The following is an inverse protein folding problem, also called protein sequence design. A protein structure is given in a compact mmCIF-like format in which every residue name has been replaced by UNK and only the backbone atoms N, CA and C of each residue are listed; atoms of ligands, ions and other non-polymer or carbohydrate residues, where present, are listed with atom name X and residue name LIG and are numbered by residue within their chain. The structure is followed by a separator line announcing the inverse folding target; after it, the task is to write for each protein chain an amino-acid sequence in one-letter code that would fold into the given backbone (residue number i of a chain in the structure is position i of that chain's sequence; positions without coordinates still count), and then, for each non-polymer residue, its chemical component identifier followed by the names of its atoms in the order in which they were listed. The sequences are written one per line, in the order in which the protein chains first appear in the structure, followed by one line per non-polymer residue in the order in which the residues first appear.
data_IF_899512812155
#
_entry.id   IF_899512812155
#
_cell.length_a   1.000
_cell.length_b   1.000
_cell.length_c   1.000
_cell.angle_alpha   90.00
_cell.angle_beta   90.00
_cell.angle_gamma   90.00
#
_symmetry.space_group_name_H-M   'P 1'
#
loop_
_entity.id
_entity.type
_entity.pdbx_description
1 polymer ?
#
# COMPACT_ATOMS: atom_id res chain seq x y z
N UNK A 1 -1.93 -11.45 15.05
CA UNK A 1 -2.24 -12.41 14.32
C UNK A 1 -2.46 -11.37 13.38
N UNK A 2 -2.20 -11.36 12.10
CA UNK A 2 -0.75 -11.78 11.37
C UNK A 2 -1.02 -10.97 9.95
N UNK A 3 0.13 -11.31 9.39
CA UNK A 3 -0.43 -11.05 7.76
C UNK A 3 -1.01 -11.98 7.21
N UNK A 4 -2.24 -11.22 6.67
CA UNK A 4 -3.08 -11.74 6.01
C UNK A 4 -2.77 -12.72 4.41
N UNK A 5 -2.90 -13.90 4.71
CA UNK A 5 -2.60 -14.63 3.92
C UNK A 5 -3.56 -14.33 2.14
N UNK A 6 -2.64 -13.76 1.78
CA UNK A 6 -3.55 -13.32 0.09
C UNK A 6 -2.96 -14.76 -0.50
N UNK A 7 -4.40 -15.80 -1.16
CA UNK A 7 -4.24 -16.81 -2.02
C UNK A 7 -4.23 -16.27 -3.50
N UNK A 8 -3.31 -16.37 -4.17
CA UNK A 8 -3.58 -16.20 -5.39
C UNK A 8 -3.57 -17.81 -6.81
N UNK A 9 -4.73 -17.87 -6.98
CA UNK A 9 -5.08 -18.94 -7.99
C UNK A 9 -4.02 -18.49 -9.53
N UNK A 10 -2.71 -19.38 -9.77
CA UNK A 10 -2.76 -19.60 -11.25
C UNK A 10 -3.39 -20.54 -11.69
N UNK A 11 -3.59 -20.57 -13.04
CA UNK A 11 -3.47 -21.22 -13.97
C UNK A 11 -3.43 -21.11 -15.67
N UNK A 12 -2.94 -21.86 -16.54
CA UNK A 12 -2.73 -21.07 -17.60
C UNK A 12 -4.29 -21.02 -18.51
N UNK A 13 -3.85 -20.15 -19.24
CA UNK A 13 -5.02 -19.80 -20.25
C UNK A 13 -5.47 -20.59 -21.09
N UNK A 14 -5.21 -21.74 -22.06
CA UNK A 14 -4.85 -22.79 -22.74
C UNK A 14 -4.54 -23.72 -22.61
N UNK A 15 -5.00 -24.58 -23.07
CA UNK A 15 -4.66 -25.90 -23.24
C UNK A 15 -3.33 -26.51 -24.34
N UNK A 16 -3.59 -25.47 -24.83
CA UNK A 16 -1.88 -25.77 -25.81
C UNK A 16 -0.52 -24.76 -25.37
N UNK A 17 -0.66 -24.03 -23.91
CA UNK A 17 0.15 -23.37 -23.45
C UNK A 17 1.56 -24.30 -23.25
N UNK A 18 2.80 -23.52 -23.41
CA UNK A 18 3.81 -24.62 -23.08
C UNK A 18 3.51 -25.39 -21.78
N UNK A 19 4.13 -26.35 -21.33
CA UNK A 19 3.75 -26.89 -19.99
C UNK A 19 4.26 -26.02 -19.07
N UNK A 20 4.54 -26.03 -18.06
CA UNK A 20 4.99 -25.36 -16.53
C UNK A 20 4.96 -23.80 -16.91
N UNK A 21 4.29 -23.14 -17.62
CA UNK A 21 4.21 -21.51 -17.35
C UNK A 21 3.69 -21.43 -15.86
N UNK A 22 2.59 -21.66 -15.13
CA UNK A 22 2.10 -21.65 -14.26
C UNK A 22 3.29 -21.55 -13.01
N UNK A 23 4.72 -22.61 -13.29
CA UNK A 23 5.29 -22.58 -12.16
C UNK A 23 6.39 -21.33 -12.36
N UNK A 24 6.49 -21.11 -13.24
CA UNK A 24 7.01 -19.26 -13.55
C UNK A 24 6.64 -18.37 -13.35
N UNK A 25 5.79 -18.23 -13.13
CA UNK A 25 4.89 -17.12 -13.13
C UNK A 25 4.73 -17.08 -11.53
N UNK A 26 4.37 -18.25 -10.86
CA UNK A 26 4.67 -19.11 -9.66
C UNK A 26 6.14 -18.21 -8.97
N UNK A 27 6.92 -18.31 -9.82
CA UNK A 27 8.44 -18.29 -8.99
C UNK A 27 8.86 -16.40 -8.99
N UNK A 28 8.07 -15.82 -10.14
CA UNK A 28 8.41 -14.43 -10.40
C UNK A 28 7.60 -13.71 -9.44
N UNK A 29 6.15 -13.93 -8.99
CA UNK A 29 5.34 -14.01 -7.82
C UNK A 29 6.25 -13.48 -6.59
N UNK A 30 6.65 -14.86 -6.43
CA UNK A 30 7.64 -15.23 -4.90
C UNK A 30 8.54 -14.48 -4.81
N UNK A 31 9.70 -13.90 -6.31
CA UNK A 31 10.68 -13.48 -6.25
C UNK A 31 10.03 -12.09 -5.90
N UNK A 32 9.31 -11.40 -6.56
CA UNK A 32 8.77 -9.59 -6.47
C UNK A 32 8.84 -9.79 -4.81
N UNK A 33 7.92 -10.38 -4.34
CA UNK A 33 6.58 -10.48 -3.07
C UNK A 33 7.83 -10.06 -2.49
N UNK A 34 8.93 -11.21 -2.11
CA UNK A 34 9.79 -11.04 -1.42
C UNK A 34 10.79 -9.70 -1.24
N UNK A 35 10.99 -9.32 -2.38
CA UNK A 35 11.41 -7.89 -3.06
C UNK A 35 10.98 -6.83 -2.00
N UNK A 36 10.02 -6.78 -2.35
CA UNK A 36 8.56 -5.49 -1.96
C UNK A 36 8.22 -5.42 -0.62
N UNK A 37 8.88 -7.17 0.39
CA UNK A 37 8.58 -6.85 1.75
C UNK A 37 9.40 -6.37 2.36
N UNK A 38 10.84 -6.38 1.51
CA UNK A 38 12.04 -5.61 2.25
C UNK A 38 11.71 -4.64 2.00
N UNK A 39 11.36 -3.50 0.77
CA UNK A 39 11.45 -2.46 0.69
C UNK A 39 10.28 -1.09 0.70
N UNK A 40 8.98 -2.10 0.85
CA UNK A 40 7.94 -1.72 1.06
C UNK A 40 7.72 -1.60 2.70
N UNK A 41 6.98 -0.35 3.14
CA UNK A 41 6.91 -0.38 4.81
C UNK A 41 5.03 0.44 4.28
N UNK A 42 4.02 -0.29 5.22
CA UNK A 42 2.56 0.10 5.09
C UNK A 42 3.15 0.79 6.43
N UNK A 43 2.15 1.94 6.45
CA UNK A 43 1.75 3.16 7.71
C UNK A 43 0.10 3.41 7.70
N UNK A 44 -0.25 2.90 9.31
CA UNK A 44 -1.67 3.12 8.63
C UNK A 44 -2.13 4.89 9.76
N UNK A 45 -3.28 6.01 9.11
CA UNK A 45 -3.52 6.74 9.84
C UNK A 45 -4.74 6.14 10.45
N UNK A 46 -5.16 6.27 11.44
CA UNK A 46 -6.74 5.78 12.18
C UNK A 46 -7.18 7.09 12.22
N UNK A 47 -8.69 6.83 11.51
CA UNK A 47 -9.68 7.60 11.57
C UNK A 47 -11.02 7.52 12.31
N UNK A 48 -10.84 6.35 13.14
CA UNK A 48 -12.24 5.57 13.36
C UNK A 48 -12.00 7.01 14.87
N UNK A 49 -12.92 7.42 15.32
CA UNK A 49 -13.42 8.39 16.22
C UNK A 49 -13.30 9.82 15.83
N UNK A 50 -12.60 10.02 14.70
CA UNK A 50 -12.67 11.52 14.54
C UNK A 50 -13.96 12.13 13.89
N UNK A 51 -13.91 13.27 13.79
CA UNK A 51 -15.35 14.08 13.12
C UNK A 51 -14.95 14.21 12.25
N UNK A 52 -16.24 14.33 11.45
CA UNK A 52 -16.33 14.69 9.66
C UNK A 52 -15.31 15.77 9.36
N UNK A 53 -15.12 16.48 9.97
CA UNK A 53 -13.71 17.38 9.34
C UNK A 53 -12.50 17.25 9.60
N UNK A 54 -12.28 16.86 10.70
CA UNK A 54 -10.86 16.42 10.88
C UNK A 54 -10.60 14.83 9.74
N UNK A 55 -11.73 14.38 9.48
CA UNK A 55 -11.09 13.09 8.69
C UNK A 55 -11.03 13.95 6.77
N UNK A 56 -11.75 15.11 6.64
CA UNK A 56 -11.85 15.77 5.65
C UNK A 56 -10.90 16.05 5.67
N UNK A 57 -10.13 17.08 6.91
CA UNK A 57 -8.46 17.69 6.60
C UNK A 57 -7.69 16.83 6.44
N UNK A 58 -7.46 15.94 6.95
CA UNK A 58 -6.36 14.85 6.84
C UNK A 58 -6.77 14.18 5.39
N UNK A 59 -7.60 13.73 4.77
CA UNK A 59 -7.83 13.67 3.16
C UNK A 59 -7.05 14.75 2.43
N UNK A 60 -7.28 15.93 2.83
CA UNK A 60 -6.95 16.98 2.04
C UNK A 60 -5.41 17.16 2.26
N UNK A 61 -4.72 16.97 3.42
CA UNK A 61 -3.10 17.16 3.71
C UNK A 61 -2.33 15.79 2.86
N UNK A 62 -3.30 14.87 2.75
CA UNK A 62 -3.12 13.35 2.20
C UNK A 62 -2.80 13.58 0.87
N UNK A 63 -3.87 14.12 0.16
CA UNK A 63 -4.09 15.04 -1.29
C UNK A 63 -3.03 15.98 -1.87
N UNK A 64 -2.97 16.80 -0.81
CA UNK A 64 -1.77 18.17 -1.12
C UNK A 64 -0.25 17.70 -1.23
N UNK A 65 -0.25 16.36 -0.23
CA UNK A 65 1.46 16.02 -0.26
C UNK A 65 1.57 15.06 -1.28
N UNK A 66 0.76 14.42 -1.86
CA UNK A 66 0.99 13.04 -3.19
C UNK A 66 1.58 13.87 -4.19
N UNK A 67 1.90 14.74 -4.33
CA UNK A 67 2.68 15.70 -5.59
C UNK A 67 4.34 15.90 -5.09
N UNK A 68 4.19 15.61 -3.76
CA UNK A 68 5.88 15.91 -3.46
C UNK A 68 6.26 14.43 -3.12
N UNK A 69 5.91 13.54 -3.06
CA UNK A 69 5.75 11.94 -2.60
C UNK A 69 5.23 11.44 -4.20
N UNK A 70 6.04 10.87 -4.98
CA UNK A 70 5.23 10.61 -6.37
C UNK A 70 5.52 8.64 -5.95
N UNK A 71 6.44 8.35 -4.88
CA UNK A 71 6.58 6.57 -4.96
C UNK A 71 5.73 6.68 -3.81
N UNK A 72 4.95 7.16 -3.01
CA UNK A 72 3.91 6.84 -1.98
C UNK A 72 2.82 6.86 -2.37
N UNK A 73 2.23 5.35 -2.20
CA UNK A 73 0.83 5.20 -2.11
C UNK A 73 0.25 5.27 -1.23
N UNK A 74 -1.31 5.94 -1.31
CA UNK A 74 -2.17 6.32 -0.40
C UNK A 74 -3.03 5.86 -0.59
N UNK A 75 -4.06 4.98 0.38
CA UNK A 75 -5.18 4.70 -0.08
C UNK A 75 -6.61 5.12 1.04
N UNK A 76 -7.55 5.43 0.52
CA UNK A 76 -8.45 5.78 1.30
C UNK A 76 -9.69 4.79 2.09
N UNK A 77 -10.04 5.08 3.26
CA UNK A 77 -10.75 3.89 3.87
C UNK A 77 -11.73 4.76 4.39
N UNK A 78 -12.95 3.94 5.12
CA UNK A 78 -14.33 4.91 5.69
C UNK A 78 -13.50 4.80 7.19
N UNK A 79 -12.48 4.15 7.96
CA UNK A 79 -12.46 3.83 9.18
C UNK A 79 -10.36 4.35 9.31
N UNK A 80 -9.91 4.35 8.29
CA UNK A 80 -8.56 4.56 7.93
C UNK A 80 -7.82 4.96 6.72
N UNK A 81 -6.39 5.48 6.77
CA UNK A 81 -5.30 6.03 5.49
C UNK A 81 -4.50 4.93 5.56
N UNK A 82 -4.41 3.99 4.61
CA UNK A 82 -2.58 3.37 4.36
C UNK A 82 -2.15 4.09 3.42
N UNK A 83 -0.94 4.24 4.08
CA UNK A 83 0.33 4.73 3.31
C UNK A 83 1.26 4.07 2.84
N UNK A 84 1.89 3.69 1.89
CA UNK A 84 2.61 2.64 1.15
C UNK A 84 3.74 3.35 0.33
N UNK A 85 5.25 2.81 0.96
CA UNK A 85 6.35 3.11 0.48
C UNK A 85 6.98 2.64 1.01
N UNK A 86 8.51 3.68 0.65
CA UNK A 86 9.81 3.28 1.49
C UNK A 86 9.86 3.58 2.80
N UNK A 87 10.21 3.08 3.66
CA UNK A 87 10.33 3.48 5.12
C UNK A 87 11.15 4.84 5.50
N UNK A 88 11.91 5.32 4.11
CA UNK A 88 12.30 6.99 4.83
C UNK A 88 10.58 7.62 4.44
N UNK A 89 10.35 7.42 2.98
CA UNK A 89 9.13 8.10 2.57
C UNK A 89 7.93 7.90 2.90
N UNK A 90 7.88 7.02 3.93
CA UNK A 90 6.05 7.24 4.50
C UNK A 90 6.26 7.53 5.64
N UNK A 91 7.40 7.68 6.36
CA UNK A 91 7.42 8.04 7.89
C UNK A 91 7.45 10.01 7.29
N UNK A 92 8.53 10.34 6.48
CA UNK A 92 8.58 11.48 6.02
C UNK A 92 7.00 11.80 5.89
N UNK A 93 6.59 11.25 4.72
CA UNK A 93 4.94 11.92 4.81
C UNK A 93 4.03 11.85 5.64
N UNK A 94 4.15 10.83 6.98
CA UNK A 94 3.13 10.81 7.74
C UNK A 94 3.97 12.25 8.54
N UNK A 95 5.34 12.44 8.94
CA UNK A 95 5.36 13.60 9.77
C UNK A 95 4.44 15.07 9.14
N UNK A 96 5.23 14.84 7.83
CA UNK A 96 4.39 16.51 7.03
C UNK A 96 2.72 16.32 6.88
N UNK A 97 1.89 15.25 6.97
CA UNK A 97 0.76 15.43 7.31
C UNK A 97 0.30 15.92 8.69
N UNK A 98 1.02 15.47 10.02
CA UNK A 98 0.64 15.85 10.92
C UNK A 98 0.81 17.49 11.11
N UNK A 99 2.11 17.90 10.48
CA UNK A 99 2.26 19.14 10.33
C UNK A 99 1.22 20.42 9.90
N UNK A 100 0.56 19.73 8.67
CA UNK A 100 -0.54 20.52 8.24
C UNK A 100 -1.79 20.32 8.48
N UNK A 101 -2.22 19.51 9.37
CA UNK A 101 -3.35 19.47 9.84
C UNK A 101 -3.35 20.52 11.52
N UNK A 102 -2.21 20.42 11.89
CA UNK A 102 -1.86 21.41 13.22
C UNK A 102 -2.84 22.67 13.18
#
# INVERSE_FOLDING_TARGET
VDGEITTICIKNAQECSQPNNEKVVKALFEEYSLALHFELRKETLTLKGKGSKDKRNIKLACEQLSSRFPQVQINFYETHIDIIGSSSDTNLFKKEVMELIR
#
